data_IF_926998058577
#
_entry.id   IF_926998058577
#
_cell.length_a   1.000
_cell.length_b   1.000
_cell.length_c   1.000
_cell.angle_alpha   90.00
_cell.angle_beta   90.00
_cell.angle_gamma   90.00
#
_symmetry.space_group_name_H-M   'P 1'
#
loop_
_entity.id
_entity.type
_entity.pdbx_description
1 polymer ?
#
# COMPACT_ATOMS: atom_id res chain seq x y z
N UNK A 1 -4.80 -9.30 -10.71
CA UNK A 1 -4.33 -8.16 -11.85
C UNK A 1 -5.28 -6.91 -11.62
N UNK A 2 -4.32 -5.96 -11.43
CA UNK A 2 -4.78 -4.78 -12.00
C UNK A 2 -4.25 -4.19 -13.71
N UNK A 3 -4.03 -4.61 -14.46
CA UNK A 3 -3.35 -4.59 -15.88
C UNK A 3 -3.75 -5.74 -16.74
N UNK A 4 -4.18 -5.91 -17.47
CA UNK A 4 -4.38 -6.89 -19.00
C UNK A 4 -4.09 -6.53 -19.94
N UNK A 5 -3.15 -6.79 -20.55
CA UNK A 5 -2.58 -7.00 -22.18
C UNK A 5 -3.47 -7.87 -23.16
N UNK A 6 -3.76 -7.81 -24.05
CA UNK A 6 -3.93 -9.03 -25.15
C UNK A 6 -2.55 -9.18 -25.82
N UNK A 7 -2.37 -10.44 -26.28
CA UNK A 7 -0.82 -10.54 -26.90
C UNK A 7 -0.95 -11.18 -28.36
N UNK A 8 -0.57 -11.16 -29.62
CA UNK A 8 -0.61 -11.17 -30.67
C UNK A 8 -0.98 -12.43 -31.49
N UNK A 9 -0.67 -13.86 -30.13
CA UNK A 9 -1.05 -14.81 -30.15
C UNK A 9 -2.48 -15.20 -29.72
N UNK A 10 -3.35 -14.27 -29.51
CA UNK A 10 -4.30 -14.06 -28.71
C UNK A 10 -3.84 -14.33 -27.05
N UNK A 11 -3.21 -14.59 -26.81
CA UNK A 11 -2.97 -15.08 -24.89
C UNK A 11 -3.37 -13.67 -24.18
N UNK A 12 -3.33 -13.58 -23.22
CA UNK A 12 -3.25 -12.70 -22.23
C UNK A 12 -2.37 -12.36 -21.29
N UNK A 13 -1.48 -11.29 -21.02
CA UNK A 13 -0.80 -11.05 -20.28
C UNK A 13 -1.37 -10.09 -19.09
N UNK A 14 -1.09 -10.19 -17.72
CA UNK A 14 -2.01 -9.86 -16.59
C UNK A 14 -0.68 -9.62 -15.52
N UNK A 15 -0.53 -8.32 -15.14
CA UNK A 15 0.20 -8.01 -14.12
C UNK A 15 -0.89 -7.49 -12.86
N UNK A 16 0.15 -6.67 -11.61
CA UNK A 16 -0.04 -6.53 -10.77
C UNK A 16 0.74 -5.13 -10.17
N UNK A 17 0.54 -3.86 -10.96
CA UNK A 17 1.13 -2.56 -9.90
C UNK A 17 1.11 -2.16 -8.93
N UNK A 18 -0.17 -2.18 -7.68
CA UNK A 18 -0.64 -1.19 -6.81
C UNK A 18 0.37 -1.57 -5.51
N UNK A 19 0.99 -3.07 -5.80
CA UNK A 19 1.62 -2.90 -4.66
C UNK A 19 3.33 -2.53 -4.76
N UNK A 20 3.92 -2.35 -5.94
CA UNK A 20 4.89 -1.58 -6.16
C UNK A 20 5.02 -0.44 -6.27
N UNK A 21 4.19 0.12 -7.02
CA UNK A 21 4.06 1.41 -6.46
C UNK A 21 4.05 2.12 -5.44
N UNK A 22 3.32 1.17 -4.41
CA UNK A 22 3.06 1.61 -3.24
C UNK A 22 4.23 1.51 -2.29
N UNK A 23 5.17 0.50 -2.54
CA UNK A 23 6.71 0.29 -2.31
C UNK A 23 7.55 1.19 -2.69
N UNK A 24 7.49 1.42 -4.30
CA UNK A 24 8.48 2.93 -4.61
C UNK A 24 8.34 4.20 -3.94
N UNK A 25 6.84 4.39 -4.01
CA UNK A 25 6.80 5.93 -3.16
C UNK A 25 7.23 6.02 -1.47
N UNK A 26 7.31 4.38 -0.50
CA UNK A 26 7.49 4.62 0.62
C UNK A 26 9.26 4.99 0.74
N UNK A 27 9.73 4.16 -0.56
CA UNK A 27 10.50 3.69 -0.64
C UNK A 27 11.72 5.46 -0.95
N UNK A 28 10.62 5.98 -1.93
CA UNK A 28 11.46 7.20 -2.35
C UNK A 28 10.91 8.38 -1.07
N UNK A 29 10.11 8.35 -0.51
CA UNK A 29 10.41 9.42 0.44
C UNK A 29 11.25 9.06 1.74
N UNK A 30 11.98 8.05 1.72
CA UNK A 30 13.18 7.34 2.22
C UNK A 30 12.83 6.23 3.33
N UNK A 31 11.83 5.68 3.64
CA UNK A 31 11.53 4.49 3.90
C UNK A 31 12.53 3.58 3.78
N UNK A 32 12.63 2.57 4.67
CA UNK A 32 13.50 1.53 4.60
C UNK A 32 13.11 0.12 4.69
N UNK A 33 12.57 -0.41 3.61
CA UNK A 33 11.90 -1.66 3.87
C UNK A 33 12.15 -3.25 4.51
N UNK A 34 13.73 -3.09 4.20
CA UNK A 34 14.38 -4.38 4.67
C UNK A 34 14.53 -4.46 5.92
N UNK A 35 13.92 -5.21 7.17
CA UNK A 35 14.35 -5.39 8.56
C UNK A 35 12.50 -4.99 9.12
N UNK A 36 11.90 -4.19 8.40
CA UNK A 36 10.95 -3.40 8.91
C UNK A 36 10.16 -4.01 9.38
N UNK A 37 8.88 -3.32 10.64
CA UNK A 37 7.86 -4.05 11.06
C UNK A 37 6.54 -3.48 10.30
N UNK A 38 5.48 -4.13 9.39
CA UNK A 38 4.60 -3.28 8.55
C UNK A 38 3.43 -3.78 9.04
N UNK A 39 2.05 -3.09 9.29
CA UNK A 39 0.78 -3.14 9.73
C UNK A 39 -0.15 -3.04 8.00
N UNK A 40 -0.06 -3.99 7.58
CA UNK A 40 -1.70 -3.83 6.35
C UNK A 40 -3.26 -3.86 7.51
N UNK A 41 -3.86 -2.77 7.34
CA UNK A 41 -5.32 -2.90 7.34
C UNK A 41 -6.15 -3.09 6.30
N UNK A 42 -6.55 -4.14 5.76
CA UNK A 42 -7.34 -4.71 4.71
C UNK A 42 -6.50 -5.57 4.09
N UNK A 43 -7.43 -6.95 3.39
CA UNK A 43 -6.64 -7.59 2.78
C UNK A 43 -7.46 -8.09 1.43
N UNK A 44 -8.17 -6.99 1.37
CA UNK A 44 -8.88 -7.00 -0.68
C UNK A 44 -7.75 -7.23 -1.50
N UNK A 45 -7.93 -6.66 -2.76
CA UNK A 45 -7.28 -7.10 -3.96
C UNK A 45 -6.11 -5.60 -3.84
N UNK A 46 -5.91 -4.70 -3.26
CA UNK A 46 -4.46 -3.63 -3.16
C UNK A 46 -4.41 -4.20 -1.79
N UNK A 47 -4.33 -4.28 -0.84
CA UNK A 47 -3.94 -4.47 0.44
C UNK A 47 -3.27 -5.87 0.44
N UNK A 48 -3.49 -6.75 -0.35
CA UNK A 48 -2.73 -8.24 -0.58
C UNK A 48 -1.80 -7.99 -1.47
N UNK A 49 -2.10 -6.75 -2.54
CA UNK A 49 -1.22 -6.64 -3.28
C UNK A 49 0.75 -5.63 -2.95
N UNK A 50 0.22 -4.39 -1.75
CA UNK A 50 0.91 -4.54 -1.07
C UNK A 50 1.64 -5.34 -0.11
N UNK A 51 0.74 -6.26 0.59
CA UNK A 51 1.51 -7.16 1.60
C UNK A 51 2.40 -7.54 1.36
N UNK A 52 2.38 -8.25 -0.14
CA UNK A 52 3.46 -9.15 -0.88
C UNK A 52 4.26 -8.47 -1.41
N UNK A 53 4.07 -7.41 -2.10
CA UNK A 53 5.09 -6.22 -2.44
C UNK A 53 6.09 -6.43 -1.21
N UNK A 54 5.60 -5.40 0.09
CA UNK A 54 6.34 -5.51 1.24
C UNK A 54 6.83 -6.84 1.54
N UNK A 55 6.50 -7.76 1.34
CA UNK A 55 7.26 -9.54 1.84
C UNK A 55 8.10 -9.37 0.58
N UNK A 56 8.00 -9.00 -0.51
CA UNK A 56 9.29 -9.23 -1.41
C UNK A 56 10.26 -8.07 -1.31
N UNK A 57 10.10 -6.89 -1.26
CA UNK A 57 11.03 -5.52 -0.63
C UNK A 57 11.63 -5.98 0.91
N UNK A 58 11.38 -7.16 1.13
CA UNK A 58 12.04 -7.96 2.79
C UNK A 58 11.98 -6.96 3.77
N UNK A 59 10.14 -6.92 3.90
CA UNK A 59 9.96 -6.76 5.41
C UNK A 59 10.92 -8.18 5.98
N UNK A 60 10.73 -7.96 7.54
CA UNK A 60 10.52 -9.11 8.55
C UNK A 60 9.64 -9.58 9.47
N UNK A 61 8.57 -8.73 9.15
CA UNK A 61 7.68 -9.28 9.91
C UNK A 61 6.17 -8.29 9.42
N UNK A 62 4.66 -8.92 8.96
CA UNK A 62 3.54 -8.29 8.70
C UNK A 62 2.46 -8.62 9.75
N UNK A 63 2.08 -7.72 10.17
CA UNK A 63 0.51 -8.06 10.68
C UNK A 63 -0.06 -7.44 9.89
N UNK A 64 -1.20 -8.31 9.88
CA UNK A 64 -2.42 -8.41 8.36
C UNK A 64 -4.00 -8.27 9.18
N UNK A 65 -4.80 -7.44 9.37
CA UNK A 65 -5.85 -7.23 9.40
C UNK A 65 -6.72 -6.70 8.61
N UNK A 66 -8.04 -7.50 8.74
CA UNK A 66 -9.09 -7.49 7.67
C UNK A 66 -10.90 -7.64 8.68
N UNK A 67 -11.75 -7.17 8.64
CA UNK A 67 -13.18 -7.07 8.95
C UNK A 67 -13.65 -8.44 9.11
N UNK A 68 -13.28 -9.12 7.58
CA UNK A 68 -12.99 -10.92 7.22
C UNK A 68 -12.16 -11.82 7.83
N UNK A 69 -12.02 -12.51 8.84
CA UNK A 69 -10.52 -12.78 8.72
C UNK A 69 -10.03 -14.03 8.23
N UNK A 70 -10.93 -14.46 7.29
CA UNK A 70 -10.32 -15.92 6.08
C UNK A 70 -10.04 -14.89 5.32
N UNK A 71 -10.05 -13.50 4.96
CA UNK A 71 -9.09 -13.20 4.32
C UNK A 71 -7.70 -12.73 4.34
N UNK A 72 -7.46 -12.88 5.71
CA UNK A 72 -6.13 -12.14 6.24
C UNK A 72 -5.53 -13.36 6.68
N UNK A 73 -6.19 -14.56 6.67
CA UNK A 73 -5.64 -15.80 7.21
C UNK A 73 -5.23 -16.39 5.75
N UNK A 74 -6.56 -16.34 4.81
CA UNK A 74 -5.90 -16.84 3.21
C UNK A 74 -4.55 -16.08 2.79
N UNK A 75 -4.73 -15.01 2.96
CA UNK A 75 -2.87 -13.94 2.25
C UNK A 75 -2.01 -14.40 3.54
N UNK A 76 -2.27 -14.66 4.23
CA UNK A 76 -1.07 -15.26 5.17
C UNK A 76 -0.39 -16.05 4.74
N UNK A 77 -1.57 -17.31 4.74
CA UNK A 77 -1.27 -18.37 3.79
C UNK A 77 -0.40 -18.41 2.83
N UNK A 78 -0.75 -17.28 1.10
CA UNK A 78 -0.14 -17.58 -0.10
C UNK A 78 1.18 -16.47 0.47
N UNK A 79 1.12 -16.09 1.39
CA UNK A 79 2.53 -15.38 1.50
C UNK A 79 3.63 -16.18 2.07
N UNK A 80 2.89 -16.81 3.13
CA UNK A 80 4.05 -18.09 4.00
C UNK A 80 4.93 -18.62 2.77
N UNK A 81 3.89 -19.53 2.06
CA UNK A 81 4.23 -20.22 1.00
C UNK A 81 5.52 -19.66 -0.07
N UNK A 82 5.49 -18.44 -0.56
CA UNK A 82 6.70 -17.70 -0.88
C UNK A 82 7.30 -17.27 -0.08
N UNK A 83 7.27 -17.06 1.20
CA UNK A 83 8.08 -15.92 1.96
C UNK A 83 8.29 -17.24 3.25
N UNK A 84 8.53 -18.35 3.60
CA UNK A 84 8.47 -19.11 4.94
C UNK A 84 9.45 -18.71 6.04
N UNK A 85 10.23 -17.40 5.78
CA UNK A 85 10.57 -17.10 6.92
C UNK A 85 9.93 -15.62 7.29
N UNK A 86 9.02 -15.20 7.18
CA UNK A 86 8.44 -13.87 7.03
C UNK A 86 7.69 -14.34 8.13
N UNK A 87 7.51 -13.74 9.48
CA UNK A 87 6.73 -13.19 10.59
C UNK A 87 5.64 -12.52 10.39
N UNK A 88 4.60 -13.90 10.53
CA UNK A 88 3.21 -13.12 10.07
C UNK A 88 1.97 -12.88 11.64
N UNK A 89 1.43 -11.86 11.99
CA UNK A 89 0.11 -11.60 12.93
C UNK A 89 -1.03 -11.15 12.23
N UNK A 90 -1.85 -12.02 13.19
CA UNK A 90 -3.04 -11.85 12.31
C UNK A 90 -4.42 -11.14 13.08
N UNK A 91 -5.25 -10.43 12.55
CA UNK A 91 -6.19 -10.13 13.13
C UNK A 91 -6.11 -8.70 14.19
N UNK A 92 -4.70 -8.09 14.22
CA UNK A 92 -4.12 -7.24 15.39
C UNK A 92 -4.55 -5.89 14.25
N UNK A 93 -4.54 -4.49 14.62
CA UNK A 93 -4.83 -3.45 13.97
C UNK A 93 -4.14 -2.09 15.10
N UNK A 94 -3.65 -2.74 16.07
CA UNK A 94 -2.76 -1.49 17.01
C UNK A 94 -1.43 -1.51 16.32
N UNK A 95 -1.53 0.15 15.82
CA UNK A 95 -0.43 0.52 15.19
C UNK A 95 1.10 0.43 15.96
N UNK A 96 1.30 0.20 17.48
CA UNK A 96 1.88 0.63 17.93
C UNK A 96 3.48 -0.61 17.70
N UNK A 97 4.54 -0.50 17.63
CA UNK A 97 5.37 -1.21 17.34
C UNK A 97 5.96 -1.49 15.87
N UNK A 98 5.25 -0.64 14.86
CA UNK A 98 5.42 -0.97 13.40
C UNK A 98 5.82 0.18 12.90
N UNK A 99 7.17 0.29 12.12
CA UNK A 99 7.79 0.64 11.76
C UNK A 99 7.07 1.69 10.28
N UNK A 100 5.96 0.92 9.67
CA UNK A 100 4.78 0.93 8.43
C UNK A 100 3.47 0.83 9.30
N UNK A 101 2.37 1.65 9.08
CA UNK A 101 1.02 1.32 8.90
C UNK A 101 0.65 1.71 7.94
N UNK A 102 -0.58 1.16 7.46
CA UNK A 102 -0.92 1.18 5.83
C UNK A 102 -2.72 0.87 5.85
N UNK A 103 -3.38 2.11 5.90
CA UNK A 103 -4.61 1.50 5.18
C UNK A 103 -4.94 1.39 4.15
N UNK A 104 -5.34 -0.11 3.75
CA UNK A 104 -5.22 -0.65 2.31
C UNK A 104 -7.18 -1.18 2.79
N UNK A 105 -7.68 -0.12 3.09
CA UNK A 105 -9.56 -0.21 3.51
C UNK A 105 -9.93 0.78 2.18
N UNK A 106 -11.00 0.90 2.17
CA UNK A 106 -11.74 2.28 2.20
C UNK A 106 -12.12 2.86 2.42
N UNK A 107 -11.73 2.80 4.40
CA UNK A 107 -11.88 3.98 5.13
C UNK A 107 -11.49 5.13 4.66
N UNK A 108 -11.83 5.94 5.06
CA UNK A 108 -11.97 7.44 4.50
C UNK A 108 -12.08 8.05 2.99
N UNK A 109 -12.66 7.18 2.41
CA UNK A 109 -13.63 7.45 1.50
C UNK A 109 -14.55 8.41 1.69
N UNK A 110 -15.47 7.74 2.48
CA UNK A 110 -16.67 8.84 2.83
C UNK A 110 -16.50 9.67 3.85
N UNK A 111 -17.31 10.98 4.26
CA UNK A 111 -17.49 11.66 5.02
C UNK A 111 -17.91 11.01 6.52
N UNK A 112 -17.22 11.21 7.41
CA UNK A 112 -18.02 10.15 8.83
C UNK A 112 -17.37 8.77 9.01
N UNK A 113 -16.65 8.15 7.96
CA UNK A 113 -16.14 7.20 8.17
C UNK A 113 -14.97 6.51 9.17
N UNK A 114 -15.58 5.45 10.02
CA UNK A 114 -14.18 5.71 11.06
C UNK A 114 -12.75 5.63 10.68
N UNK A 115 -11.99 5.44 11.40
CA UNK A 115 -10.73 5.53 11.33
C UNK A 115 -10.22 3.88 11.13
N UNK A 116 -9.43 3.59 10.48
CA UNK A 116 -9.08 2.36 10.02
C UNK A 116 -8.43 1.48 11.43
N UNK A 117 -7.64 2.33 12.36
CA UNK A 117 -7.01 2.06 13.74
C UNK A 117 -6.89 3.08 14.48
N UNK A 118 -6.40 3.49 15.64
CA UNK A 118 -6.74 4.46 16.66
C UNK A 118 -4.67 5.21 16.57
N UNK A 119 -5.15 6.32 16.10
CA UNK A 119 -4.31 6.96 15.83
C UNK A 119 -3.44 8.19 16.53
N UNK A 120 -4.02 7.40 18.11
CA UNK A 120 -3.54 7.88 19.12
C UNK A 120 -2.09 6.70 19.52
N UNK A 121 -1.96 6.19 19.22
CA UNK A 121 -0.99 4.66 19.59
C UNK A 121 -0.03 5.16 18.39
N UNK A 122 0.12 5.69 17.14
CA UNK A 122 0.73 5.71 16.51
C UNK A 122 2.47 6.31 17.53
N UNK A 123 3.01 6.01 17.18
CA UNK A 123 5.06 6.10 17.41
C UNK A 123 5.38 7.33 16.47
N UNK A 124 5.70 8.60 16.81
CA UNK A 124 6.61 9.45 16.19
C UNK A 124 7.37 8.97 15.48
N UNK A 125 7.48 9.08 14.17
CA UNK A 125 8.21 9.00 13.03
C UNK A 125 7.92 7.07 12.56
N UNK A 126 7.05 6.63 12.76
CA UNK A 126 6.35 5.86 12.60
C UNK A 126 5.94 6.11 10.61
N UNK A 127 6.09 5.21 9.58
CA UNK A 127 5.49 6.03 8.10
C UNK A 127 4.12 5.58 8.21
N UNK A 128 3.27 6.23 7.57
CA UNK A 128 1.95 5.95 7.58
C UNK A 128 1.20 6.06 6.08
N UNK A 129 1.17 5.06 5.46
CA UNK A 129 0.62 4.63 3.86
C UNK A 129 -0.78 4.38 4.08
N UNK A 130 -1.51 5.20 3.05
CA UNK A 130 -2.72 4.58 2.61
C UNK A 130 -2.70 4.72 0.88
N UNK A 131 -3.95 3.57 0.34
CA UNK A 131 -4.85 3.97 -0.63
C UNK A 131 -5.86 4.43 -1.28
N UNK A 132 -6.19 5.90 -0.15
CA UNK A 132 -7.08 6.33 -0.51
C UNK A 132 -6.81 7.66 -1.63
N UNK A 133 -7.89 8.04 -1.88
CA UNK A 133 -7.72 9.23 -3.26
C UNK A 133 -8.80 10.04 -2.68
N UNK A 134 -9.60 9.95 -2.14
CA UNK A 134 -11.06 10.59 -2.02
C UNK A 134 -10.62 12.47 -1.74
N UNK A 135 -9.61 12.19 -0.69
CA UNK A 135 -9.17 13.59 -0.57
C UNK A 135 -7.89 13.93 -0.61
N UNK A 136 -7.10 15.10 -0.52
CA UNK A 136 -5.72 15.13 -0.69
C UNK A 136 -5.11 14.45 0.49
N UNK A 137 -5.50 14.70 2.19
CA UNK A 137 -5.14 14.24 3.61
C UNK A 137 -6.53 14.02 4.12
N UNK A 138 -6.75 12.38 4.26
CA UNK A 138 -8.00 11.86 4.55
C UNK A 138 -7.73 11.95 6.30
N UNK A 139 -8.47 12.02 7.49
CA UNK A 139 -8.20 12.32 8.51
C UNK A 139 -7.69 11.27 8.72
N UNK A 140 -7.10 9.80 8.55
CA UNK A 140 -6.01 9.10 9.26
C UNK A 140 -4.63 9.64 8.85
N UNK A 141 -4.14 10.42 7.59
CA UNK A 141 -3.00 11.21 7.41
C UNK A 141 -2.70 12.79 8.08
N UNK A 142 -3.89 13.41 8.38
CA UNK A 142 -3.97 14.21 9.11
C UNK A 142 -3.47 13.79 10.86
N UNK A 143 -4.09 12.49 11.11
CA UNK A 143 -3.85 12.37 12.40
C UNK A 143 -2.22 12.14 12.22
N UNK A 144 -1.88 11.41 11.92
CA UNK A 144 -0.36 11.00 11.53
C UNK A 144 0.51 12.36 11.51
N UNK A 145 0.41 13.07 10.62
CA UNK A 145 0.98 14.18 10.35
C UNK A 145 1.19 15.06 11.94
N UNK A 146 -0.11 14.92 12.70
CA UNK A 146 -0.29 16.03 14.25
C UNK A 146 0.59 14.62 14.63
N UNK A 147 0.58 13.70 14.69
CA UNK A 147 1.45 12.67 15.55
C UNK A 147 2.90 12.72 14.90
N UNK A 148 3.14 13.83 14.08
CA UNK A 148 5.19 13.57 13.73
C UNK A 148 5.19 12.55 13.00
N UNK A 149 3.99 11.87 12.06
CA UNK A 149 4.76 10.53 11.12
C UNK A 149 4.82 11.16 10.09
N UNK A 150 5.65 10.63 9.21
CA UNK A 150 5.90 10.74 7.61
C UNK A 150 4.64 10.30 6.62
N UNK A 151 4.58 10.32 5.80
CA UNK A 151 2.99 9.82 5.51
C UNK A 151 3.49 10.02 3.73
N UNK A 152 2.49 8.79 2.88
CA UNK A 152 2.40 8.32 1.83
C UNK A 152 1.08 8.46 1.44
N UNK A 153 0.46 9.51 0.63
CA UNK A 153 -1.09 9.87 0.00
C UNK A 153 -0.95 8.16 -1.26
N UNK A 154 -2.38 8.29 -1.09
CA UNK A 154 -3.04 7.26 -2.15
C UNK A 154 -2.58 7.49 -3.82
N UNK A 155 -2.99 8.93 -4.05
CA UNK A 155 -1.60 9.79 -4.95
C UNK A 155 -0.14 9.46 -5.89
N UNK A 156 0.00 9.41 -4.04
CA UNK A 156 1.65 9.43 -4.54
C UNK A 156 2.17 7.78 -4.98
N UNK A 157 1.27 6.50 -4.24
CA UNK A 157 1.13 5.30 -5.05
C UNK A 157 0.90 5.60 -6.17
N UNK A 158 -0.03 6.23 -6.66
CA UNK A 158 -0.87 6.43 -8.07
C UNK A 158 0.90 6.66 -9.00
N UNK A 159 1.37 7.70 -8.68
CA UNK A 159 2.13 8.28 -9.40
C UNK A 159 3.55 7.23 -9.84
N UNK A 160 3.96 6.61 -8.83
CA UNK A 160 4.78 5.64 -8.73
C UNK A 160 4.66 4.32 -9.68
N UNK A 161 3.11 3.68 -9.79
CA UNK A 161 2.49 2.91 -10.62
C UNK A 161 2.55 3.06 -11.92
N UNK A 162 2.72 4.43 -12.23
CA UNK A 162 2.04 4.45 -13.82
C UNK A 162 3.07 4.48 -14.84
N UNK A 163 4.23 4.77 -14.22
CA UNK A 163 5.83 4.21 -15.09
C UNK A 163 5.47 2.65 -15.50
N UNK A 164 5.11 1.77 -14.37
CA UNK A 164 5.10 0.40 -14.87
C UNK A 164 4.13 -0.51 -15.53
N UNK A 165 2.75 0.49 -15.59
CA UNK A 165 2.12 -0.04 -16.49
C UNK A 165 2.46 0.92 -17.89
N UNK A 166 3.09 2.25 -17.78
CA UNK A 166 3.10 2.61 -19.62
C UNK A 166 4.72 1.77 -19.61
N UNK A 167 4.80 0.86 -19.47
CA UNK A 167 6.23 -0.47 -20.45
C UNK A 167 5.28 -1.48 -20.35
N UNK A 168 4.11 -1.65 -19.46
CA UNK A 168 3.51 -2.81 -19.84
C UNK A 168 2.81 -3.11 -21.18
N UNK A 169 1.98 -1.70 -20.76
CA UNK A 169 1.58 -0.94 -22.33
C UNK A 169 2.19 -1.30 -23.78
N UNK A 170 4.09 -1.31 -23.42
CA UNK A 170 4.61 -0.54 -24.44
C UNK A 170 4.01 0.79 -24.71
N UNK A 171 3.81 1.51 -24.21
CA UNK A 171 3.50 3.41 -24.36
C UNK A 171 4.33 3.69 -24.26
N UNK A 172 5.13 5.32 -24.19
CA UNK A 172 6.39 5.70 -24.41
C UNK A 172 5.87 6.36 -22.45
N UNK A 173 6.83 6.06 -22.21
CA UNK A 173 7.31 5.87 -20.52
C UNK A 173 7.49 7.65 -19.93
N UNK A 174 6.88 7.89 -18.82
CA UNK A 174 7.11 8.91 -18.65
C UNK A 174 7.47 8.89 -16.85
N UNK A 175 8.35 9.52 -16.57
CA UNK A 175 8.53 9.76 -15.04
C UNK A 175 7.39 10.21 -13.82
N UNK A 176 7.84 9.44 -12.75
CA UNK A 176 6.22 10.07 -12.03
C UNK A 176 6.60 12.02 -11.97
N UNK A 177 8.03 12.61 -11.54
CA UNK A 177 8.22 13.53 -11.64
C UNK A 177 7.12 14.60 -12.54
N UNK A 178 7.30 14.07 -13.76
CA UNK A 178 6.54 14.13 -15.35
C UNK A 178 5.01 14.77 -15.04
N UNK A 179 4.25 13.20 -14.93
CA UNK A 179 3.28 13.21 -14.38
C UNK A 179 3.07 13.61 -13.45
N UNK A 180 3.33 14.02 -12.11
CA UNK A 180 3.00 15.01 -11.15
C UNK A 180 2.89 16.80 -11.59
N UNK A 181 3.80 17.02 -12.60
CA UNK A 181 3.92 18.35 -13.56
C UNK A 181 2.78 18.76 -13.83
N UNK A 182 2.25 17.43 -14.76
CA UNK A 182 0.94 17.23 -15.94
C UNK A 182 -0.12 17.32 -14.95
N UNK A 183 -0.46 16.48 -13.96
CA UNK A 183 -1.83 16.16 -13.18
C UNK A 183 -2.96 16.97 -13.08
N UNK A 184 -4.04 17.20 -13.11
CA UNK A 184 -4.85 18.06 -12.33
C UNK A 184 -5.78 17.25 -11.48
N UNK A 185 -5.15 17.19 -10.55
CA UNK A 185 -6.25 16.48 -9.51
C UNK A 185 -7.07 17.04 -9.26
N UNK A 186 -8.00 16.37 -9.00
CA UNK A 186 -9.96 16.71 -8.70
C UNK A 186 -9.95 15.43 -7.19
N UNK A 187 -10.48 16.16 -6.28
CA UNK A 187 -10.62 14.98 -5.15
C UNK A 187 -12.54 15.24 -4.78
#
# INVERSE_FOLDING_TARGET
>A
CNAIRPEADGTLSGDMFDGEGFVLGITRKGFQTRGARALVVGSGGVGSAIAASLAAAGVSALTLYDICSQTAEALAGRLLEHYPRLDITLMQRDPQGHDLVVNATPLGMKEGDPLPLDPQRLTPGTFVGEVVMAQEFTPLLQAAQAAGCPIQRGTDMLFEMIPAYLRFFNLPVATPEQLRELAEIRY
#
